data_IF_169228531643
#
_entry.id   IF_169228531643
#
_cell.length_a   1.000
_cell.length_b   1.000
_cell.length_c   1.000
_cell.angle_alpha   90.00
_cell.angle_beta   90.00
_cell.angle_gamma   90.00
#
_symmetry.space_group_name_H-M   'P 1'
#
loop_
_entity.id
_entity.type
_entity.pdbx_description
1 polymer ?
#
# COMPACT_ATOMS: atom_id res chain seq x y z
N UNK A 1 13.95 17.68 -1.26
CA UNK A 1 12.90 17.21 -2.26
C UNK A 1 12.84 15.43 -2.02
N UNK A 2 11.45 15.54 -1.93
CA UNK A 2 10.85 14.02 -2.07
C UNK A 2 11.70 13.73 -3.52
N UNK A 3 11.67 11.68 -3.50
CA UNK A 3 12.05 11.48 -4.53
C UNK A 3 10.82 10.60 -4.85
N UNK A 4 10.41 10.18 -5.82
CA UNK A 4 9.16 8.94 -6.47
C UNK A 4 9.16 7.66 -5.24
N UNK A 5 10.53 7.27 -5.05
CA UNK A 5 10.37 5.93 -4.47
C UNK A 5 10.36 6.41 -2.78
N UNK A 6 10.47 7.39 -2.27
CA UNK A 6 9.72 8.06 -1.00
C UNK A 6 8.80 7.44 -0.99
N UNK A 7 8.11 8.84 -1.93
CA UNK A 7 6.50 8.28 -2.17
C UNK A 7 5.72 7.49 -1.92
N UNK A 8 6.14 6.54 -2.48
CA UNK A 8 5.78 5.07 -2.78
C UNK A 8 5.96 4.39 -1.56
N UNK A 9 7.27 4.42 -0.71
CA UNK A 9 7.49 3.94 0.22
C UNK A 9 6.42 4.78 1.28
N UNK A 10 6.15 5.69 1.34
CA UNK A 10 5.23 6.17 2.55
C UNK A 10 3.80 5.80 1.97
N UNK A 11 3.56 5.35 1.03
CA UNK A 11 2.16 5.21 0.31
C UNK A 11 2.04 3.57 0.66
N UNK A 12 2.81 2.79 0.72
CA UNK A 12 3.38 1.34 1.23
C UNK A 12 2.81 1.30 2.82
N UNK A 13 3.29 2.37 3.56
CA UNK A 13 3.07 1.82 5.02
C UNK A 13 1.78 2.95 4.87
N UNK A 14 1.23 3.57 4.29
CA UNK A 14 -0.09 3.93 4.85
C UNK A 14 -1.62 3.05 4.51
N UNK A 15 -0.98 2.15 3.63
CA UNK A 15 -1.60 1.03 2.93
C UNK A 15 -1.66 -0.32 4.00
N UNK A 16 -0.42 -0.21 4.19
CA UNK A 16 -0.38 -1.11 5.27
C UNK A 16 -1.16 -1.07 6.46
N UNK A 17 -1.33 0.17 6.76
CA UNK A 17 -2.04 0.65 8.25
C UNK A 17 -3.51 0.27 7.99
N UNK A 18 -3.63 0.87 6.77
CA UNK A 18 -5.47 0.95 6.33
C UNK A 18 -5.70 -0.37 6.27
N UNK A 19 -5.01 -0.99 5.89
CA UNK A 19 -5.10 -2.57 5.90
C UNK A 19 -5.15 -3.74 6.98
N UNK A 20 -4.60 -2.77 7.99
CA UNK A 20 -4.64 -3.59 9.35
C UNK A 20 -5.95 -3.14 9.93
N UNK A 21 -6.20 -1.85 10.25
CA UNK A 21 -7.48 -1.60 10.17
C UNK A 21 -9.11 -2.43 9.84
N UNK A 22 -8.59 -2.41 8.24
CA UNK A 22 -9.46 -3.20 7.87
C UNK A 22 -9.77 -4.48 8.18
N UNK A 23 -8.61 -5.46 8.45
CA UNK A 23 -9.32 -6.35 9.57
C UNK A 23 -9.21 -6.69 10.68
N UNK A 24 -8.87 -5.60 11.53
CA UNK A 24 -9.63 -5.53 12.40
C UNK A 24 -11.22 -5.53 12.67
N UNK A 25 -11.58 -4.70 11.52
CA UNK A 25 -12.95 -4.33 11.03
C UNK A 25 -13.78 -5.34 10.74
N UNK A 26 -12.84 -6.64 10.36
CA UNK A 26 -13.20 -7.69 9.41
C UNK A 26 -13.71 -6.87 7.74
N UNK A 27 -13.54 -6.14 7.51
CA UNK A 27 -14.06 -5.54 6.12
C UNK A 27 -12.93 -5.93 5.04
N UNK A 28 -13.61 -7.12 4.30
CA UNK A 28 -13.08 -8.16 3.12
C UNK A 28 -12.61 -7.39 1.87
N UNK A 29 -14.23 -6.29 1.56
CA UNK A 29 -13.67 -5.68 0.64
C UNK A 29 -12.84 -4.68 0.41
N UNK A 30 -12.54 -4.13 1.67
CA UNK A 30 -11.41 -2.99 1.84
C UNK A 30 -9.99 -3.36 1.82
N UNK A 31 -10.03 -4.48 2.43
CA UNK A 31 -8.98 -5.45 2.57
C UNK A 31 -8.47 -6.03 0.66
N UNK A 32 -9.49 -6.55 0.30
CA UNK A 32 -8.98 -6.68 -1.01
C UNK A 32 -8.85 -5.44 -2.07
N UNK A 33 -9.20 -4.73 -1.78
CA UNK A 33 -8.90 -2.98 -2.51
C UNK A 33 -7.46 -2.54 -2.26
N UNK A 34 -7.60 -2.66 -0.90
CA UNK A 34 -6.05 -2.35 -0.28
C UNK A 34 -4.67 -3.22 -0.88
N UNK A 35 -5.23 -4.49 -0.97
CA UNK A 35 -3.77 -5.78 -1.19
C UNK A 35 -3.88 -5.36 -2.91
N UNK A 36 -4.72 -5.38 -3.47
CA UNK A 36 -4.67 -4.75 -5.02
C UNK A 36 -3.81 -3.33 -5.23
N UNK A 37 -4.01 -2.08 -4.85
CA UNK A 37 -2.91 -1.38 -4.42
C UNK A 37 -1.21 -1.35 -3.75
N UNK A 38 -1.69 -2.53 -2.91
CA UNK A 38 -0.23 -2.59 -2.30
C UNK A 38 0.75 -3.72 -3.50
N UNK A 39 0.27 -4.19 -4.57
CA UNK A 39 0.58 -5.08 -5.15
C UNK A 39 1.27 -4.15 -6.02
N UNK A 40 -0.01 -2.94 -6.84
CA UNK A 40 0.58 -2.12 -7.64
C UNK A 40 2.06 -1.11 -7.35
N UNK A 41 1.86 -0.83 -6.29
CA UNK A 41 2.69 -0.06 -5.49
C UNK A 41 3.89 -0.76 -4.97
N UNK A 42 4.39 -2.09 -4.76
CA UNK A 42 5.37 -2.40 -4.68
C UNK A 42 5.96 -2.96 -5.92
N UNK A 43 5.48 -3.42 -6.92
CA UNK A 43 5.94 -3.33 -8.23
C UNK A 43 6.33 -2.52 -8.76
N UNK A 44 5.90 -1.03 -8.53
CA UNK A 44 6.23 -0.21 -9.86
C UNK A 44 7.39 0.13 -8.16
N UNK A 45 7.54 -0.12 -7.26
CA UNK A 45 8.82 0.32 -6.29
C UNK A 45 10.08 -0.53 -7.13
N UNK A 46 9.72 -1.64 -7.23
CA UNK A 46 11.00 -2.46 -7.82
C UNK A 46 11.39 -2.21 -9.35
N UNK A 47 10.24 -1.60 -10.12
CA UNK A 47 10.57 -1.36 -11.12
C UNK A 47 11.70 0.37 -11.55
N UNK A 48 11.25 0.89 -10.37
CA UNK A 48 12.39 2.16 -10.41
C UNK A 48 13.72 2.25 -9.41
N UNK A 49 13.74 1.15 -9.05
CA UNK A 49 15.22 0.45 -8.12
C UNK A 49 16.28 0.67 -9.03
#
# INVERSE_FOLDING_TARGET
MRTQKHDLKDEIKHLEIELHKAMLNKDHITQLSINKRLDIAKSTLINIQ
#
